data_IF_439994565939
#
_entry.id   IF_439994565939
#
_cell.length_a   1.000
_cell.length_b   1.000
_cell.length_c   1.000
_cell.angle_alpha   90.00
_cell.angle_beta   90.00
_cell.angle_gamma   90.00
#
_symmetry.space_group_name_H-M   'P 1'
#
loop_
_entity.id
_entity.type
_entity.pdbx_description
1 polymer ?
#
# COMPACT_ATOMS: atom_id res chain seq x y z
N UNK A 1 13.58 -11.04 32.47
CA UNK A 1 12.87 -9.96 31.58
C UNK A 1 12.47 -10.90 30.62
N UNK A 2 11.56 -10.86 29.81
CA UNK A 2 11.45 -11.57 28.82
C UNK A 2 10.71 -10.38 27.22
N UNK A 3 11.73 -11.10 26.14
CA UNK A 3 12.02 -10.43 25.10
C UNK A 3 10.68 -10.96 23.72
N UNK A 4 10.59 -10.09 22.64
CA UNK A 4 9.71 -10.42 22.06
C UNK A 4 10.32 -11.64 21.17
N UNK A 5 11.63 -11.80 21.31
CA UNK A 5 12.17 -12.80 20.38
C UNK A 5 12.35 -14.16 20.96
N UNK A 6 11.99 -14.41 22.57
CA UNK A 6 11.49 -15.38 23.53
C UNK A 6 10.67 -16.05 22.88
N UNK A 7 9.33 -15.73 22.42
CA UNK A 7 8.09 -16.27 21.57
C UNK A 7 7.99 -16.38 20.41
N UNK A 8 9.31 -16.22 20.03
CA UNK A 8 9.11 -16.52 18.16
C UNK A 8 9.54 -18.10 17.74
N UNK A 9 9.85 -18.78 18.64
CA UNK A 9 10.25 -20.25 18.76
C UNK A 9 9.17 -21.40 17.89
N UNK A 10 7.66 -20.69 17.68
CA UNK A 10 7.03 -21.49 16.90
C UNK A 10 6.91 -20.74 15.21
N UNK A 11 7.53 -19.83 15.03
CA UNK A 11 7.82 -19.34 13.51
C UNK A 11 8.24 -20.37 13.02
N UNK A 12 9.53 -20.72 13.52
CA UNK A 12 10.69 -21.37 13.00
C UNK A 12 10.50 -23.18 12.59
N UNK A 13 8.94 -23.67 13.46
CA UNK A 13 8.52 -24.27 13.27
C UNK A 13 7.07 -24.82 12.43
N UNK A 14 6.57 -23.37 11.50
CA UNK A 14 6.05 -23.81 10.84
C UNK A 14 4.62 -22.98 10.64
N UNK A 15 4.63 -21.80 12.23
CA UNK A 15 3.50 -21.64 12.33
C UNK A 15 3.69 -20.24 11.98
N UNK A 16 2.36 -20.17 10.94
CA UNK A 16 2.85 -18.54 10.30
C UNK A 16 2.46 -17.48 10.90
N UNK A 17 1.96 -17.38 11.90
CA UNK A 17 1.89 -15.91 12.80
C UNK A 17 2.01 -16.15 14.58
N UNK A 18 2.71 -15.84 15.35
CA UNK A 18 2.39 -15.71 16.68
C UNK A 18 2.13 -14.11 16.93
N UNK A 19 0.90 -14.12 17.66
CA UNK A 19 0.29 -13.45 18.70
C UNK A 19 0.95 -13.54 20.06
N UNK A 20 1.43 -12.13 20.76
CA UNK A 20 2.05 -11.94 22.02
C UNK A 20 1.25 -11.66 22.56
N UNK A 21 0.46 -10.96 23.67
CA UNK A 21 0.45 -9.78 24.38
C UNK A 21 1.49 -8.94 24.88
N UNK A 22 1.22 -7.39 24.76
CA UNK A 22 2.70 -6.57 25.46
C UNK A 22 2.57 -6.67 26.81
N UNK A 23 1.79 -7.11 27.35
CA UNK A 23 1.81 -7.25 29.30
C UNK A 23 3.08 -8.70 29.32
N UNK A 24 3.11 -9.27 28.32
CA UNK A 24 4.04 -10.80 28.43
C UNK A 24 5.56 -10.15 27.92
N UNK A 25 5.69 -9.02 26.88
CA UNK A 25 6.80 -8.52 26.82
C UNK A 25 7.05 -7.37 27.20
N UNK A 26 8.27 -7.69 28.23
CA UNK A 26 8.70 -6.91 29.20
C UNK A 26 9.90 -5.93 29.09
N UNK A 27 10.57 -6.47 28.43
CA UNK A 27 11.65 -5.53 27.88
C UNK A 27 11.05 -4.68 26.59
N UNK A 28 11.58 -3.89 25.80
CA UNK A 28 11.26 -2.77 24.72
C UNK A 28 12.31 -3.63 23.79
N UNK A 29 11.77 -3.25 22.25
CA UNK A 29 12.27 -3.84 21.04
C UNK A 29 13.95 -3.65 20.98
N UNK A 30 14.37 -4.46 20.93
CA UNK A 30 15.94 -4.37 20.50
C UNK A 30 16.05 -3.20 19.22
N UNK A 31 17.73 -2.64 19.34
CA UNK A 31 17.96 -2.18 18.51
C UNK A 31 17.79 -1.71 16.88
N UNK A 32 17.55 -3.56 16.97
CA UNK A 32 17.69 -4.37 15.64
C UNK A 32 16.75 -4.15 14.89
N UNK A 33 15.44 -3.86 15.18
CA UNK A 33 13.86 -3.56 14.81
C UNK A 33 13.88 -2.13 14.70
N UNK A 34 13.67 -2.81 13.08
CA UNK A 34 13.80 -1.52 12.25
C UNK A 34 12.32 -1.23 12.10
N UNK A 35 11.68 0.25 12.18
CA UNK A 35 10.45 0.72 11.93
C UNK A 35 10.39 0.94 10.03
N UNK A 36 9.40 0.14 9.84
CA UNK A 36 8.90 0.35 8.56
C UNK A 36 8.40 1.34 7.82
N UNK A 37 8.95 1.98 6.49
CA UNK A 37 8.05 3.02 6.56
C UNK A 37 7.14 2.80 5.93
N UNK A 38 6.12 1.88 5.69
CA UNK A 38 4.96 1.19 5.17
C UNK A 38 4.46 0.33 6.18
N UNK A 39 3.44 0.76 6.40
CA UNK A 39 2.64 -0.23 7.07
C UNK A 39 1.82 -0.63 6.37
N UNK A 40 2.23 -2.13 5.63
CA UNK A 40 1.45 -2.97 5.05
C UNK A 40 0.03 -3.18 6.07
N UNK A 41 -1.55 -3.08 4.97
CA UNK A 41 -2.76 -2.96 6.34
C UNK A 41 -3.28 -3.95 6.80
N UNK A 42 -2.60 -4.26 8.07
CA UNK A 42 -3.01 -5.69 8.81
C UNK A 42 -4.17 -4.99 9.62
N UNK A 43 -5.17 -5.02 9.74
CA UNK A 43 -6.01 -4.52 11.02
C UNK A 43 -5.59 -4.68 12.37
N UNK A 44 -6.05 -2.83 12.81
CA UNK A 44 -5.30 -2.59 13.99
C UNK A 44 -3.91 -2.44 14.66
N UNK A 45 -3.00 -2.39 13.11
CA UNK A 45 -1.83 -2.35 13.60
C UNK A 45 -1.12 -0.55 13.45
N UNK A 46 -0.31 -0.30 14.32
CA UNK A 46 -0.43 0.97 14.84
C UNK A 46 1.23 1.47 13.93
N UNK A 47 2.08 0.53 13.80
CA UNK A 47 3.11 0.24 13.38
C UNK A 47 3.68 -1.31 13.10
N UNK A 48 4.44 -1.25 11.63
CA UNK A 48 5.41 -2.16 11.62
C UNK A 48 6.90 -2.03 11.78
N UNK A 49 7.79 -3.31 12.20
CA UNK A 49 8.54 -3.70 12.38
C UNK A 49 9.27 -4.33 11.89
N UNK A 50 10.42 -4.61 11.02
CA UNK A 50 11.52 -5.55 10.47
C UNK A 50 12.71 -5.67 11.29
N UNK A 51 12.88 -6.93 11.01
CA UNK A 51 14.33 -7.70 11.57
C UNK A 51 14.50 -8.88 10.83
N UNK A 52 15.37 -8.69 10.05
CA UNK A 52 15.88 -9.67 9.14
C UNK A 52 14.78 -9.99 8.00
N UNK A 53 13.71 -11.61 8.42
CA UNK A 53 12.88 -12.17 7.87
C UNK A 53 11.90 -11.71 8.47
N UNK A 54 11.76 -11.70 10.08
CA UNK A 54 10.65 -11.31 10.81
C UNK A 54 10.21 -10.07 10.90
N UNK A 55 9.12 -10.05 10.11
CA UNK A 55 7.76 -8.77 10.31
C UNK A 55 6.78 -8.89 11.50
N UNK A 56 7.22 -7.72 12.42
CA UNK A 56 5.86 -7.65 13.43
C UNK A 56 4.97 -6.43 13.12
N UNK A 57 4.06 -6.72 13.52
CA UNK A 57 2.66 -6.02 13.38
C UNK A 57 2.18 -5.40 14.88
N UNK A 58 3.17 -3.97 15.50
CA UNK A 58 2.20 -3.74 16.31
C UNK A 58 0.76 -3.02 16.84
N UNK A 59 -0.16 -3.92 16.93
CA UNK A 59 -1.30 -3.51 17.17
C UNK A 59 -1.60 -2.76 19.04
N UNK A 60 -2.85 -2.43 19.44
CA UNK A 60 -2.95 -2.18 20.72
C UNK A 60 -2.23 -2.73 22.04
N UNK A 61 -2.98 -4.24 21.88
CA UNK A 61 -3.02 -4.89 23.19
C UNK A 61 -2.08 -5.93 22.45
N UNK A 62 -1.35 -6.56 21.69
CA UNK A 62 -0.28 -7.57 21.11
C UNK A 62 0.77 -7.30 20.03
N UNK A 63 1.52 -8.15 19.76
CA UNK A 63 2.62 -7.72 18.87
C UNK A 63 2.08 -8.62 18.09
N UNK A 64 1.87 -8.80 16.50
CA UNK A 64 1.74 -9.87 15.87
C UNK A 64 3.09 -10.05 14.82
N UNK A 65 3.22 -11.22 15.03
CA UNK A 65 4.91 -11.56 14.22
C UNK A 65 5.01 -12.80 13.39
N UNK A 66 4.79 -12.71 11.96
CA UNK A 66 5.58 -13.51 11.41
C UNK A 66 6.29 -13.89 10.50
N UNK A 67 6.86 -14.49 10.02
CA UNK A 67 8.32 -14.59 9.12
C UNK A 67 8.19 -14.65 7.61
N UNK A 68 8.45 -12.89 7.03
CA UNK A 68 8.97 -13.40 5.66
C UNK A 68 9.67 -14.50 5.13
N UNK A 69 9.65 -15.07 4.29
CA UNK A 69 10.35 -16.17 3.34
C UNK A 69 11.71 -15.47 3.29
N UNK A 70 11.63 -14.43 2.81
CA UNK A 70 13.07 -13.38 2.32
C UNK A 70 13.13 -12.38 2.65
N UNK A 71 14.34 -12.17 3.63
CA UNK A 71 14.81 -10.47 4.04
C UNK A 71 14.64 -9.86 2.56
N UNK A 72 13.68 -8.41 2.78
CA UNK A 72 13.40 -7.79 2.07
C UNK A 72 14.56 -6.35 1.64
N UNK A 73 15.24 -6.44 2.82
CA UNK A 73 16.62 -5.72 2.29
C UNK A 73 17.65 -6.09 1.06
N UNK A 74 17.67 -8.07 1.99
CA UNK A 74 18.81 -8.77 1.02
C UNK A 74 18.28 -9.13 -0.36
N UNK A 75 17.21 -9.55 -0.60
CA UNK A 75 16.15 -10.25 -1.65
C UNK A 75 15.14 -9.19 -1.83
N UNK A 76 15.13 -7.74 -2.26
CA UNK A 76 13.58 -6.98 -2.24
C UNK A 76 12.87 -7.41 -3.21
N UNK A 77 12.99 -8.16 -4.38
CA UNK A 77 12.72 -8.90 -5.82
C UNK A 77 11.72 -9.77 -4.90
N UNK A 78 12.91 -11.28 -4.42
CA UNK A 78 11.93 -12.12 -4.11
C UNK A 78 10.88 -12.17 -2.88
N UNK A 79 10.84 -10.87 -2.00
CA UNK A 79 9.94 -10.61 -1.21
C UNK A 79 8.65 -10.24 -2.38
N UNK A 80 8.63 -8.80 -2.99
CA UNK A 80 7.77 -9.07 -3.63
C UNK A 80 6.81 -9.91 -4.38
N UNK A 81 7.74 -10.61 -5.49
CA UNK A 81 7.29 -11.52 -6.31
C UNK A 81 6.76 -12.89 -5.75
N UNK A 82 7.69 -13.83 -4.61
CA UNK A 82 7.24 -14.75 -3.67
C UNK A 82 6.39 -14.78 -2.62
N UNK A 83 6.60 -13.51 -1.75
CA UNK A 83 6.18 -13.56 0.02
C UNK A 83 4.79 -12.86 -0.42
N UNK A 84 4.55 -11.95 -1.17
CA UNK A 84 3.38 -11.02 -1.31
C UNK A 84 2.99 -11.19 -3.14
N UNK A 85 2.86 -12.66 -3.67
CA UNK A 85 2.05 -12.63 -5.25
C UNK A 85 0.95 -11.48 -5.12
N UNK A 86 0.29 -10.88 -6.72
CA UNK A 86 -0.38 -9.94 -6.71
C UNK A 86 -1.80 -9.99 -5.90
N UNK A 87 -1.81 -11.67 -6.56
CA UNK A 87 -3.49 -12.19 -5.72
C UNK A 87 -3.65 -11.88 -4.67
N UNK A 88 -2.60 -12.23 -4.06
CA UNK A 88 -2.99 -12.41 -2.33
C UNK A 88 -2.93 -11.46 -2.09
N UNK A 89 -1.97 -10.17 -2.53
CA UNK A 89 -1.75 -8.68 -1.87
C UNK A 89 -3.75 -7.68 -2.31
N UNK A 90 -3.93 -8.40 -3.20
CA UNK A 90 -5.81 -8.01 -3.48
C UNK A 90 -6.83 -8.43 -2.35
N UNK A 91 -6.55 -9.75 -2.33
CA UNK A 91 -7.07 -10.02 -1.06
C UNK A 91 -7.13 -9.70 -0.12
N UNK A 92 -5.85 -9.04 0.59
CA UNK A 92 -5.66 -8.74 1.70
C UNK A 92 -6.11 -7.43 1.88
N UNK A 93 -5.79 -6.46 0.78
CA UNK A 93 -6.31 -5.28 0.85
C UNK A 93 -8.00 -5.35 0.62
N UNK A 94 -8.75 -6.77 0.64
CA UNK A 94 -10.30 -6.54 1.15
C UNK A 94 -10.17 -6.97 2.15
N UNK A 95 -9.73 -7.58 2.68
CA UNK A 95 -9.66 -8.14 3.89
C UNK A 95 -9.20 -6.79 5.12
N UNK A 96 -8.76 -6.30 4.49
CA UNK A 96 -7.92 -5.15 5.92
C UNK A 96 -9.08 -3.72 5.65
N UNK A 97 -9.75 -4.07 4.65
CA UNK A 97 -11.30 -2.35 4.04
C UNK A 97 -12.33 -3.00 4.64
N UNK A 98 -12.55 -4.10 5.22
CA UNK A 98 -13.31 -4.69 6.45
C UNK A 98 -13.29 -4.53 7.74
N UNK A 99 -12.16 -5.02 7.68
CA UNK A 99 -11.60 -4.48 9.31
C UNK A 99 -11.25 -3.02 10.04
N UNK A 100 -11.38 -2.34 8.87
CA UNK A 100 -11.06 -1.22 9.45
C UNK A 100 -12.49 -0.42 10.01
N UNK A 101 -13.22 -1.33 10.08
CA UNK A 101 -14.68 -0.36 10.36
C UNK A 101 -14.95 -0.99 11.46
N UNK A 102 -14.38 -0.87 12.35
CA UNK A 102 -14.24 -1.16 13.98
C UNK A 102 -13.12 0.06 14.63
N UNK A 103 -13.82 1.33 14.93
CA UNK A 103 -12.64 2.33 15.42
C UNK A 103 -12.74 2.22 17.42
N UNK A 104 -11.64 2.16 18.19
CA UNK A 104 -11.49 2.32 19.36
C UNK A 104 -11.12 3.52 19.63
N UNK A 105 -11.12 4.31 20.69
CA UNK A 105 -11.19 5.37 21.50
C UNK A 105 -10.11 5.38 21.97
N UNK A 106 -9.35 6.48 22.29
CA UNK A 106 -8.87 7.35 23.56
C UNK A 106 -7.92 8.41 23.06
N UNK A 107 -9.06 9.52 22.95
CA UNK A 107 -8.17 10.99 23.04
C UNK A 107 -9.85 11.93 24.35
N UNK A 108 -8.64 12.99 24.47
CA UNK A 108 -9.20 13.96 25.14
C UNK A 108 -10.53 14.53 24.52
N UNK A 109 -11.56 15.08 25.14
CA UNK A 109 -12.60 15.22 24.47
C UNK A 109 -13.28 15.91 23.70
N UNK A 110 -12.89 16.71 23.89
CA UNK A 110 -12.71 18.12 22.77
C UNK A 110 -12.13 18.27 21.87
N UNK A 111 -10.64 18.02 22.18
CA UNK A 111 -10.02 17.42 20.51
C UNK A 111 -10.58 16.36 19.93
N UNK A 112 -11.17 15.70 20.39
CA UNK A 112 -11.72 14.69 20.08
C UNK A 112 -13.23 15.16 19.01
N UNK A 113 -13.62 15.80 19.62
CA UNK A 113 -15.18 16.43 18.82
C UNK A 113 -14.55 16.97 17.83
N UNK A 114 -13.70 17.70 17.95
CA UNK A 114 -13.21 18.38 15.99
C UNK A 114 -12.73 17.97 15.22
N UNK A 115 -11.86 17.09 15.65
CA UNK A 115 -11.04 15.99 14.90
C UNK A 115 -12.66 14.82 14.42
N UNK A 116 -13.51 14.37 15.01
CA UNK A 116 -14.28 13.86 14.50
C UNK A 116 -15.41 14.71 13.64
N UNK A 117 -16.04 16.14 13.83
CA UNK A 117 -16.41 16.89 12.91
C UNK A 117 -15.48 16.79 11.84
N UNK A 118 -14.47 17.16 11.27
CA UNK A 118 -13.74 17.38 10.33
C UNK A 118 -13.58 15.95 9.59
N UNK A 119 -13.19 14.86 10.58
CA UNK A 119 -13.21 13.39 9.81
C UNK A 119 -14.98 13.13 9.24
N UNK A 120 -15.82 13.71 9.59
CA UNK A 120 -16.83 13.25 9.11
C UNK A 120 -17.04 13.87 8.04
N UNK A 121 -16.86 15.17 7.74
CA UNK A 121 -16.92 15.79 6.52
C UNK A 121 -16.40 15.41 5.77
N UNK A 122 -14.78 14.86 5.49
CA UNK A 122 -14.27 14.26 5.35
C UNK A 122 -14.18 12.72 4.52
N UNK A 123 -14.95 11.65 5.25
CA UNK A 123 -15.64 10.65 5.08
C UNK A 123 -16.63 10.18 4.03
N UNK A 124 -17.88 11.41 4.56
CA UNK A 124 -18.53 11.62 3.50
C UNK A 124 -18.00 12.69 2.19
N UNK A 125 -17.46 13.66 1.98
CA UNK A 125 -17.27 14.14 0.91
C UNK A 125 -16.45 13.13 0.11
N UNK A 126 -15.12 12.59 0.57
CA UNK A 126 -14.31 11.69 -0.50
C UNK A 126 -14.94 10.23 -0.51
N UNK A 127 -15.97 9.93 0.26
CA UNK A 127 -16.86 8.70 -0.17
C UNK A 127 -17.61 9.16 -1.27
N UNK A 128 -18.66 10.16 -1.95
CA UNK A 128 -19.61 10.33 -2.36
C UNK A 128 -18.18 10.62 -3.87
N UNK A 129 -17.33 11.79 -3.85
CA UNK A 129 -16.38 11.69 -5.00
C UNK A 129 -16.08 10.24 -5.42
N UNK A 130 -15.57 9.41 -4.42
CA UNK A 130 -15.02 7.50 -4.57
C UNK A 130 -16.19 7.14 -5.05
N UNK A 131 -17.64 7.25 -4.81
CA UNK A 131 -18.80 6.68 -5.22
C UNK A 131 -18.90 7.09 -6.92
N UNK A 132 -19.01 8.23 -6.95
CA UNK A 132 -18.93 8.75 -8.42
C UNK A 132 -17.60 8.73 -9.72
N UNK A 133 -16.80 8.53 -8.55
CA UNK A 133 -15.47 8.27 -9.33
C UNK A 133 -15.35 6.75 -9.79
N UNK A 134 -15.59 6.21 -9.31
CA UNK A 134 -16.60 4.13 -9.26
C UNK A 134 -16.51 4.06 -10.44
N UNK A 135 -18.45 5.08 -10.21
CA UNK A 135 -19.36 5.08 -11.48
C UNK A 135 -18.75 5.29 -13.30
N UNK A 136 -17.84 6.44 -12.95
CA UNK A 136 -17.11 7.27 -13.90
C UNK A 136 -16.55 6.20 -14.54
N UNK A 137 -15.52 5.44 -14.30
CA UNK A 137 -14.64 4.27 -14.56
C UNK A 137 -15.38 2.76 -15.00
N UNK A 138 -16.42 2.76 -14.25
CA UNK A 138 -18.13 1.75 -14.92
C UNK A 138 -18.01 2.04 -16.52
N UNK A 139 -18.77 3.07 -16.33
CA UNK A 139 -19.76 3.80 -17.85
C UNK A 139 -18.43 3.24 -18.84
N UNK A 140 -17.25 4.29 -18.38
CA UNK A 140 -16.37 4.09 -20.02
C UNK A 140 -14.92 3.47 -18.87
N UNK A 141 -14.33 2.01 -19.20
CA UNK A 141 -13.36 1.48 -18.13
C UNK A 141 -12.11 2.30 -19.28
N UNK A 142 -12.27 2.01 -20.53
CA UNK A 142 -10.92 2.52 -21.69
C UNK A 142 -10.82 3.97 -21.54
N UNK A 143 -11.83 4.87 -21.65
CA UNK A 143 -11.34 6.39 -21.45
C UNK A 143 -11.19 6.65 -20.04
N UNK A 144 -11.93 5.99 -18.77
CA UNK A 144 -10.87 6.33 -17.60
C UNK A 144 -9.62 5.91 -17.63
N UNK A 145 -9.04 5.03 -18.18
CA UNK A 145 -7.68 4.31 -18.27
C UNK A 145 -6.70 5.12 -19.14
N UNK A 146 -7.26 5.77 -20.59
CA UNK A 146 -6.56 6.56 -21.54
C UNK A 146 -6.51 7.87 -20.33
N UNK A 147 -8.05 8.60 -19.70
CA UNK A 147 -7.48 9.63 -18.99
C UNK A 147 -6.03 9.51 -18.27
N UNK A 148 -6.20 8.77 -17.44
CA UNK A 148 -5.43 8.40 -16.26
C UNK A 148 -3.98 8.47 -16.95
N UNK A 149 -3.76 8.05 -17.64
CA UNK A 149 -2.20 7.32 -18.05
C UNK A 149 -1.86 8.25 -19.20
N UNK A 150 -2.53 8.80 -20.29
CA UNK A 150 -2.42 10.03 -21.08
C UNK A 150 -2.46 11.22 -20.58
N UNK A 151 -3.22 11.54 -19.49
CA UNK A 151 -3.55 13.34 -18.79
C UNK A 151 -3.24 13.02 -17.70
N UNK A 152 -3.33 12.18 -16.55
CA UNK A 152 -3.39 12.08 -14.80
C UNK A 152 -1.92 11.96 -14.97
N UNK A 153 -1.07 10.98 -15.35
CA UNK A 153 -0.37 10.46 -14.60
C UNK A 153 0.65 11.70 -15.32
N UNK A 154 1.02 11.78 -16.62
CA UNK A 154 1.52 13.07 -17.29
C UNK A 154 2.09 14.42 -16.21
N UNK A 155 0.87 14.74 -15.99
CA UNK A 155 0.64 16.42 -14.68
C UNK A 155 0.60 15.67 -13.71
N UNK A 156 0.92 14.46 -12.99
CA UNK A 156 1.55 14.41 -11.30
C UNK A 156 3.01 14.49 -11.84
N UNK A 157 3.72 13.73 -13.16
CA UNK A 157 5.28 13.92 -13.25
C UNK A 157 5.93 15.31 -13.33
N UNK A 158 5.01 16.00 -14.28
CA UNK A 158 5.59 17.49 -14.54
C UNK A 158 5.62 18.18 -13.22
N UNK A 159 4.13 18.02 -12.78
CA UNK A 159 3.85 18.66 -11.59
C UNK A 159 5.03 18.48 -10.04
N UNK A 160 5.38 17.02 -10.20
CA UNK A 160 6.60 16.70 -9.11
C UNK A 160 8.20 17.19 -9.22
N UNK A 161 7.92 17.35 -10.68
CA UNK A 161 9.33 17.72 -12.09
C UNK A 161 9.50 19.26 -11.27
N UNK A 162 8.57 20.15 -11.32
CA UNK A 162 8.12 21.58 -10.70
C UNK A 162 8.66 21.52 -9.41
N UNK A 163 8.13 21.17 -8.31
CA UNK A 163 8.41 20.68 -6.96
C UNK A 163 9.53 20.98 -6.81
N UNK A 164 10.12 19.82 -7.22
CA UNK A 164 11.92 19.46 -7.11
C UNK A 164 12.60 20.77 -7.42
N UNK A 165 12.30 21.38 -8.42
CA UNK A 165 12.84 22.82 -9.26
C UNK A 165 12.73 23.68 -7.97
N UNK A 166 11.71 24.07 -7.54
CA UNK A 166 11.08 24.67 -7.03
C UNK A 166 12.18 24.72 -5.64
N UNK A 167 12.30 23.38 -4.99
CA UNK A 167 12.79 23.33 -3.61
C UNK A 167 14.19 23.29 -3.96
N UNK A 168 14.93 22.85 -4.96
CA UNK A 168 15.99 23.23 -5.57
C UNK A 168 16.35 25.03 -5.65
N UNK A 169 15.57 26.00 -5.95
CA UNK A 169 15.87 27.05 -6.25
C UNK A 169 15.53 27.60 -4.67
N UNK A 170 14.75 27.15 -3.96
CA UNK A 170 14.78 28.12 -2.40
C UNK A 170 15.48 27.72 -1.53
N UNK A 171 16.73 26.22 -1.74
CA UNK A 171 17.35 26.28 -1.09
C UNK A 171 18.43 27.26 -1.95
N UNK A 172 18.77 27.51 -3.24
CA UNK A 172 19.93 28.16 -3.54
C UNK A 172 19.47 29.95 -2.94
N UNK A 173 18.08 29.96 -3.00
CA UNK A 173 18.26 31.71 -2.67
C UNK A 173 17.99 31.69 -0.48
N UNK A 174 17.99 30.51 -0.07
CA UNK A 174 18.15 30.67 1.20
C UNK A 174 19.34 30.78 1.75
N UNK A 175 21.02 30.61 0.79
CA UNK A 175 21.96 30.69 1.37
C UNK A 175 22.54 32.17 1.99
N UNK A 176 22.78 32.00 3.36
CA UNK A 176 23.10 32.98 3.99
C UNK A 176 24.80 32.82 3.70
N UNK A 177 25.85 33.48 3.79
CA UNK A 177 27.07 33.88 3.05
C UNK A 177 27.99 33.04 4.26
N UNK A 178 27.82 32.77 5.44
CA UNK A 178 28.22 32.73 6.66
C UNK A 178 28.98 31.29 6.83
N UNK A 179 28.87 30.27 6.08
CA UNK A 179 28.68 29.00 6.76
C UNK A 179 29.45 28.27 5.52
N UNK A 180 31.37 28.50 5.51
CA UNK A 180 32.02 27.95 4.64
C UNK A 180 32.74 26.57 5.28
N UNK A 181 32.94 27.23 6.45
CA UNK A 181 34.47 26.30 7.30
C UNK A 181 34.04 25.18 8.20
N UNK A 182 32.49 24.65 7.80
CA UNK A 182 32.22 23.07 8.57
C UNK A 182 31.62 22.48 7.37
N UNK A 183 32.48 21.57 6.46
CA UNK A 183 32.36 20.22 5.12
C UNK A 183 31.18 19.43 5.46
N UNK A 184 30.24 19.92 6.21
CA UNK A 184 28.81 19.18 5.92
C UNK A 184 27.53 19.64 5.37
N UNK A 185 27.47 20.52 4.59
CA UNK A 185 26.50 20.96 3.74
C UNK A 185 26.88 20.87 2.38
N UNK A 186 26.87 18.86 2.11
CA UNK A 186 26.41 19.12 0.91
C UNK A 186 24.66 19.03 0.10
N UNK A 187 24.44 20.13 0.33
CA UNK A 187 23.51 20.03 -0.88
C UNK A 187 23.71 19.80 -2.54
N UNK A 188 22.68 18.79 -2.51
CA UNK A 188 22.91 17.74 -3.71
C UNK A 188 22.42 19.13 -5.23
N UNK A 189 23.71 19.56 -6.01
CA UNK A 189 23.44 20.40 -6.76
C UNK A 189 22.82 19.47 -7.95
N UNK A 190 22.14 18.49 -7.66
CA UNK A 190 21.44 17.35 -8.65
C UNK A 190 20.33 17.91 -9.07
N UNK A 191 19.26 18.36 -7.56
CA UNK A 191 18.19 18.79 -8.03
C UNK A 191 17.29 19.54 -8.38
N UNK A 192 17.93 20.41 -9.15
CA UNK A 192 17.29 21.42 -10.36
C UNK A 192 17.43 20.84 -11.32
N UNK A 193 18.38 20.32 -11.80
CA UNK A 193 18.78 19.07 -13.30
C UNK A 193 18.09 18.22 -13.36
N UNK A 194 17.47 17.49 -12.00
CA UNK A 194 16.69 16.35 -11.57
C UNK A 194 15.41 16.83 -12.00
N UNK A 195 15.11 17.94 -11.67
CA UNK A 195 13.65 18.03 -11.79
C UNK A 195 13.18 18.46 -13.32
N UNK A 196 14.17 19.59 -13.75
CA UNK A 196 13.88 19.45 -15.59
C UNK A 196 14.03 18.28 -16.46
N UNK A 197 14.60 17.31 -15.80
CA UNK A 197 14.38 15.84 -16.61
C UNK A 197 13.60 15.82 -16.20
N UNK A 198 12.54 15.04 -14.79
CA UNK A 198 11.31 15.11 -14.90
C UNK A 198 10.38 15.51 -15.38
N UNK A 199 10.39 16.90 -15.81
CA UNK A 199 9.38 17.45 -16.21
C UNK A 199 9.40 17.30 -17.97
N UNK A 200 10.72 17.02 -18.76
CA UNK A 200 10.58 16.46 -20.04
C UNK A 200 9.96 15.09 -20.12
N UNK A 201 10.61 14.23 -19.05
CA UNK A 201 10.08 12.59 -18.91
C UNK A 201 8.46 13.36 -19.13
N UNK A 202 7.80 14.23 -18.01
CA UNK A 202 6.09 14.15 -17.89
C UNK A 202 5.60 15.04 -19.48
N UNK A 203 6.07 15.54 -20.34
CA UNK A 203 6.20 15.77 -21.54
C UNK A 203 6.23 14.95 -22.40
N UNK A 204 7.45 14.24 -22.39
CA UNK A 204 7.38 12.91 -23.40
C UNK A 204 5.91 12.32 -23.27
N UNK A 205 5.91 11.78 -22.00
CA UNK A 205 4.65 10.68 -21.64
C UNK A 205 3.48 11.13 -22.21
N UNK A 206 3.36 12.35 -22.16
CA UNK A 206 1.98 12.90 -22.80
C UNK A 206 1.92 12.40 -24.36
N UNK A 207 2.94 12.02 -25.21
CA UNK A 207 3.12 11.82 -26.77
C UNK A 207 2.91 10.36 -26.93
N UNK A 208 3.04 9.51 -25.70
CA UNK A 208 2.49 7.90 -25.70
C UNK A 208 1.22 7.97 -26.04
N UNK A 209 0.61 7.22 -27.22
CA UNK A 209 -0.54 6.40 -27.38
C UNK A 209 -0.87 5.48 -26.36
N UNK A 210 -2.33 5.06 -26.64
CA UNK A 210 -3.30 4.60 -25.69
C UNK A 210 -2.86 3.02 -26.03
N UNK A 211 -2.72 2.38 -26.59
CA UNK A 211 -2.19 1.19 -27.15
C UNK A 211 -0.61 0.63 -26.22
N UNK A 212 0.19 1.51 -26.58
CA UNK A 212 1.51 1.59 -26.05
C UNK A 212 1.44 1.87 -24.81
N UNK A 213 0.47 2.52 -24.05
CA UNK A 213 0.42 2.29 -22.49
C UNK A 213 -0.04 0.86 -22.32
N UNK A 214 -1.49 0.55 -23.18
CA UNK A 214 -1.76 -1.14 -22.50
C UNK A 214 -0.68 -1.97 -22.45
N UNK A 215 0.07 -1.88 -23.76
CA UNK A 215 1.09 -2.75 -23.82
C UNK A 215 1.63 -2.66 -22.28
N UNK A 216 2.85 -1.32 -22.15
CA UNK A 216 3.73 -1.05 -20.96
C UNK A 216 3.14 -1.58 -19.77
N UNK A 217 1.65 -1.86 -19.69
CA UNK A 217 1.01 -2.27 -18.51
C UNK A 217 0.95 -3.14 -18.43
N UNK A 218 0.52 -4.38 -19.51
CA UNK A 218 0.24 -5.45 -19.91
C UNK A 218 1.83 -6.53 -19.67
N UNK A 219 2.89 -5.80 -20.47
CA UNK A 219 3.83 -6.34 -20.11
C UNK A 219 4.36 -6.14 -19.10
N UNK A 220 4.18 -5.47 -17.88
CA UNK A 220 4.97 -4.82 -16.75
C UNK A 220 4.04 -6.22 -15.19
N UNK A 221 2.49 -6.66 -15.92
CA UNK A 221 1.76 -7.69 -14.93
C UNK A 221 2.44 -8.78 -15.71
N UNK A 222 2.22 -9.42 -16.79
CA UNK A 222 3.03 -10.54 -17.34
C UNK A 222 4.53 -10.78 -16.53
N UNK A 223 5.34 -10.30 -16.63
CA UNK A 223 6.55 -10.06 -15.82
C UNK A 223 6.21 -10.81 -14.66
N UNK A 224 5.63 -10.00 -13.57
CA UNK A 224 5.38 -10.09 -12.54
C UNK A 224 4.61 -11.33 -11.94
N UNK A 225 3.10 -11.89 -13.36
CA UNK A 225 2.39 -12.74 -12.86
C UNK A 225 3.45 -13.96 -13.58
N UNK A 226 4.30 -14.04 -14.19
CA UNK A 226 5.01 -15.46 -14.52
C UNK A 226 6.55 -15.39 -13.59
N UNK A 227 6.88 -14.61 -13.03
CA UNK A 227 7.75 -14.64 -11.90
C UNK A 227 7.06 -15.23 -10.56
N UNK A 228 6.04 -14.95 -10.40
CA UNK A 228 4.98 -15.19 -9.26
C UNK A 228 4.63 -16.88 -9.70
N UNK A 229 4.37 -17.15 -10.83
CA UNK A 229 3.62 -18.74 -11.65
C UNK A 229 5.07 -19.62 -10.91
N UNK A 230 6.24 -18.84 -11.50
CA UNK A 230 7.58 -20.28 -11.57
C UNK A 230 7.81 -20.05 -10.07
N UNK A 231 7.53 -19.31 -9.31
CA UNK A 231 8.21 -19.22 -7.77
C UNK A 231 7.30 -20.65 -7.25
N UNK A 232 5.94 -20.13 -7.27
CA UNK A 232 4.66 -21.11 -6.42
C UNK A 232 4.94 -22.18 -7.54
N UNK A 233 4.92 -22.79 -8.19
CA UNK A 233 5.13 -23.34 -9.16
C UNK A 233 6.33 -24.53 -8.81
N UNK A 234 7.27 -24.01 -8.90
CA UNK A 234 8.54 -24.75 -8.48
C UNK A 234 8.46 -24.83 -6.81
N UNK A 235 7.83 -24.54 -5.85
CA UNK A 235 7.72 -24.84 -4.45
C UNK A 235 6.48 -25.62 -4.19
N UNK A 236 5.22 -25.69 -5.20
CA UNK A 236 4.30 -26.88 -5.24
C UNK A 236 5.20 -27.97 -5.62
N UNK A 237 6.12 -28.01 -7.02
CA UNK A 237 6.50 -29.11 -7.01
C UNK A 237 7.88 -29.98 -6.07
N UNK A 238 7.87 -28.95 -4.79
CA UNK A 238 9.09 -29.85 -3.84
C UNK A 238 7.54 -30.28 -2.84
N UNK A 239 7.05 -30.44 -3.06
CA UNK A 239 5.83 -30.98 -2.03
C UNK A 239 5.50 -30.10 -1.12
N UNK A 240 4.46 -30.95 -0.38
CA UNK A 240 3.46 -30.27 0.70
C UNK A 240 3.96 -29.45 1.86
N UNK A 241 5.53 -30.07 2.20
CA UNK A 241 6.69 -29.79 3.26
C UNK A 241 7.07 -27.95 2.73
N UNK A 242 6.74 -28.20 1.63
CA UNK A 242 7.70 -26.41 0.97
C UNK A 242 6.30 -25.53 0.82
N UNK A 243 5.21 -25.95 1.18
CA UNK A 243 4.01 -25.02 1.20
C UNK A 243 2.80 -24.64 2.13
N UNK A 244 3.57 -24.71 3.77
CA UNK A 244 3.18 -25.02 4.71
C UNK A 244 1.36 -24.19 4.91
N UNK A 245 1.38 -23.11 4.23
CA UNK A 245 0.30 -22.01 3.97
C UNK A 245 -0.71 -22.96 3.06
N UNK A 246 -0.35 -23.67 2.76
CA UNK A 246 -1.61 -24.44 1.87
C UNK A 246 -1.59 -24.93 0.43
N UNK A 247 -0.64 -26.03 0.17
CA UNK A 247 -0.67 -26.41 -0.84
C UNK A 247 -1.37 -26.01 -2.38
N UNK A 248 -2.95 -26.53 -1.92
CA UNK A 248 -3.90 -26.54 -2.70
C UNK A 248 -4.25 -24.87 -3.19
N UNK A 249 -4.09 -23.89 -2.89
CA UNK A 249 -4.14 -22.39 -3.08
C UNK A 249 -2.88 -21.88 -4.03
N UNK A 250 -1.57 -22.94 -3.07
CA UNK A 250 -0.66 -22.24 -3.89
C UNK A 250 -0.49 -22.65 -5.68
N UNK A 251 -0.83 -23.59 -5.49
CA UNK A 251 -0.94 -24.58 -7.04
C UNK A 251 -2.31 -23.53 -8.11
N UNK A 252 -3.05 -23.27 -7.69
CA UNK A 252 -4.48 -22.50 -7.86
C UNK A 252 -3.78 -21.38 -9.02
N UNK A 253 -3.06 -20.77 -7.32
CA UNK A 253 -2.72 -19.19 -7.87
C UNK A 253 -1.42 -19.51 -9.00
N UNK A 254 -0.72 -20.49 -8.80
CA UNK A 254 0.61 -20.60 -9.87
C UNK A 254 0.07 -20.89 -10.77
N UNK A 255 -1.03 -21.68 -11.29
CA UNK A 255 -1.91 -21.50 -12.36
C UNK A 255 -2.41 -20.85 -13.12
N UNK A 256 -3.32 -19.69 -12.36
CA UNK A 256 -4.33 -19.22 -12.65
C UNK A 256 -3.18 -17.63 -13.56
N UNK A 257 -2.10 -17.39 -12.84
CA UNK A 257 -1.16 -16.52 -12.59
C UNK A 257 -0.25 -17.57 -14.30
N UNK A 258 -0.37 -18.18 -14.54
CA UNK A 258 0.61 -18.78 -15.80
C UNK A 258 -0.60 -18.25 -17.30
N UNK A 259 -2.19 -18.26 -16.38
CA UNK A 259 -3.22 -18.37 -17.89
C UNK A 259 -3.62 -17.06 -18.19
N UNK A 260 -2.98 -15.47 -17.13
CA UNK A 260 -3.01 -14.78 -16.67
C UNK A 260 -2.02 -13.99 -17.49
N UNK A 261 -0.78 -14.78 -17.72
CA UNK A 261 0.24 -14.43 -18.56
C UNK A 261 -0.04 -14.65 -19.86
N UNK A 262 -0.81 -16.06 -20.51
CA UNK A 262 -1.10 -16.20 -21.77
C UNK A 262 -2.20 -15.56 -21.93
N UNK A 263 -3.34 -14.78 -21.55
CA UNK A 263 -4.08 -13.69 -21.50
C UNK A 263 -3.52 -12.18 -21.67
N UNK A 264 -2.48 -12.02 -21.18
CA UNK A 264 -1.83 -10.59 -21.43
C UNK A 264 -1.42 -10.58 -22.86
N UNK A 265 -1.10 -11.39 -23.49
CA UNK A 265 -0.72 -11.55 -24.78
C UNK A 265 -1.11 -11.70 -25.65
N UNK A 266 -2.20 -12.37 -25.26
CA UNK A 266 -3.47 -12.51 -26.80
C UNK A 266 -4.88 -11.99 -26.42
N UNK A 267 -5.05 -11.14 -25.45
CA UNK A 267 -6.44 -10.05 -25.50
C UNK A 267 -5.91 -8.95 -24.43
N UNK A 268 -4.65 -8.29 -24.66
CA UNK A 268 -4.20 -6.88 -23.42
C UNK A 268 -5.19 -6.10 -23.16
N UNK A 269 -6.16 -5.77 -24.57
CA UNK A 269 -7.67 -4.93 -24.55
C UNK A 269 -8.59 -5.07 -23.34
N UNK A 270 -8.69 -6.31 -23.20
CA UNK A 270 -9.87 -7.46 -22.71
C UNK A 270 -9.39 -6.84 -21.22
N UNK A 271 -7.89 -7.73 -21.10
CA UNK A 271 -7.22 -7.62 -19.31
C UNK A 271 -7.64 -6.28 -19.07
N UNK A 272 -7.26 -5.13 -19.52
CA UNK A 272 -7.24 -3.63 -19.13
C UNK A 272 -8.67 -3.32 -18.93
N UNK A 273 -9.63 -3.93 -19.90
CA UNK A 273 -10.90 -3.18 -19.06
C UNK A 273 -11.81 -4.15 -18.05
N UNK A 274 -11.26 -5.57 -18.04
CA UNK A 274 -11.27 -6.29 -16.75
C UNK A 274 -10.52 -5.56 -15.79
N UNK A 275 -9.65 -5.23 -15.54
CA UNK A 275 -9.28 -4.66 -14.88
C UNK A 275 -9.40 -3.06 -14.00
N UNK A 276 -9.90 -2.46 -15.35
CA UNK A 276 -10.57 -1.18 -14.21
C UNK A 276 -11.67 -1.12 -14.02
N UNK A 277 -12.81 -2.33 -14.72
CA UNK A 277 -14.02 -3.09 -13.70
C UNK A 277 -13.14 -2.83 -13.00
N UNK A 278 -12.75 -3.90 -12.06
CA UNK A 278 -12.01 -4.47 -10.99
C UNK A 278 -11.75 -3.13 -10.15
N UNK A 279 -11.15 -2.45 -10.85
CA UNK A 279 -10.76 -0.86 -10.06
C UNK A 279 -11.78 -0.52 -9.53
N UNK A 280 -12.96 0.18 -10.51
CA UNK A 280 -14.21 0.52 -10.55
C UNK A 280 -14.72 0.44 -9.34
N UNK A 281 -14.88 -1.74 -8.98
CA UNK A 281 -16.14 -2.23 -8.10
C UNK A 281 -14.96 -1.51 -6.92
N UNK A 282 -13.71 -1.94 -7.04
CA UNK A 282 -13.04 -1.54 -5.32
C UNK A 282 -13.05 0.32 -4.83
N UNK A 283 -12.97 1.10 -6.05
CA UNK A 283 -13.52 2.20 -6.08
C UNK A 283 -14.83 2.72 -4.93
N UNK A 284 -15.68 2.58 -6.03
CA UNK A 284 -17.30 2.00 -5.45
C UNK A 284 -17.46 1.59 -4.37
N UNK A 285 -16.65 0.19 -4.12
CA UNK A 285 -17.20 -0.21 -2.50
C UNK A 285 -16.37 0.36 -1.28
N UNK A 286 -15.35 1.25 -1.95
CA UNK A 286 -14.18 2.00 -0.35
C UNK A 286 -15.17 3.47 -0.64
N UNK A 287 -16.05 4.05 -1.48
CA UNK A 287 -17.17 4.73 -1.68
C UNK A 287 -18.39 4.99 -0.74
N UNK A 288 -18.87 4.01 -0.77
CA UNK A 288 -19.43 3.16 0.21
C UNK A 288 -19.47 3.01 1.65
N UNK A 289 -18.23 2.49 1.91
CA UNK A 289 -17.86 2.39 3.41
C UNK A 289 -17.45 3.61 3.66
N UNK A 290 -16.95 4.43 3.25
CA UNK A 290 -16.41 5.82 4.24
C UNK A 290 -17.72 6.48 3.67
N UNK A 291 -18.74 6.61 3.16
CA UNK A 291 -20.40 7.28 3.32
C UNK A 291 -21.16 6.64 4.43
N UNK A 292 -20.62 5.21 4.88
CA UNK A 292 -21.67 4.60 5.91
C UNK A 292 -20.96 4.91 6.85
N UNK A 293 -19.32 5.32 7.23
CA UNK A 293 -18.72 5.47 8.43
C UNK A 293 -18.64 6.93 8.70
N UNK A 294 -18.82 7.96 7.63
CA UNK A 294 -19.07 9.33 7.97
C UNK A 294 -20.63 9.49 8.66
N UNK A 295 -21.48 8.69 7.87
CA UNK A 295 -23.31 8.55 8.46
C UNK A 295 -23.56 7.74 10.21
N UNK A 296 -22.68 7.01 10.22
CA UNK A 296 -22.35 6.58 11.29
C UNK A 296 -22.18 7.81 12.14
N UNK A 297 -20.69 8.23 11.86
CA UNK A 297 -20.13 9.30 13.25
C UNK A 297 -21.29 10.26 13.03
N UNK A 298 -22.21 10.56 12.21
CA UNK A 298 -22.57 11.93 12.45
C UNK A 298 -23.91 11.26 13.37
N UNK A 299 -24.11 10.38 13.12
CA UNK A 299 -25.56 9.45 14.05
C UNK A 299 -24.67 9.65 15.61
N UNK A 300 -23.27 8.92 16.03
CA UNK A 300 -22.59 8.89 17.49
C UNK A 300 -22.64 10.65 18.06
N UNK A 301 -22.23 11.52 17.18
CA UNK A 301 -22.14 13.17 17.40
C UNK A 301 -23.54 13.28 18.17
N UNK A 302 -24.68 13.28 17.40
CA UNK A 302 -25.81 13.35 17.69
C UNK A 302 -26.21 13.08 19.22
N UNK A 303 -26.03 11.50 19.21
CA UNK A 303 -26.43 11.36 20.55
C UNK A 303 -25.39 11.41 21.53
N UNK A 304 -24.51 11.76 21.29
CA UNK A 304 -23.58 12.33 22.50
C UNK A 304 -24.35 13.33 22.88
N UNK A 305 -24.29 14.46 21.79
CA UNK A 305 -24.75 15.53 22.33
C UNK A 305 -25.48 15.62 22.98
N UNK A 306 -26.73 14.96 22.86
CA UNK A 306 -28.30 14.99 23.56
C UNK A 306 -27.77 14.68 24.71
N UNK A 307 -27.12 13.50 25.10
CA UNK A 307 -27.08 13.12 26.31
C UNK A 307 -25.97 13.78 27.54
N UNK A 308 -25.19 14.97 26.63
CA UNK A 308 -24.38 16.12 27.71
C UNK A 308 -25.30 17.27 27.82
N UNK A 309 -26.73 17.48 27.31
CA UNK A 309 -27.32 18.55 27.49
C UNK A 309 -28.45 18.18 28.51
N UNK A 310 -28.75 17.12 29.40
CA UNK A 310 -29.56 15.84 29.94
C UNK A 310 -28.76 16.26 31.77
#
# INVERSE_FOLDING_TARGET
>A
MAKLEDFLGPLSKGVWEVSVDKTEVTEPLGADWEMSALNVPTPGTICSYRKGQYHVHETRDQWKVHLDRYDPKKHPILHLVDDAPLLLMIGDTFVTLFSTLNPKDNKDIEETLKDQKQSWHFQVIAGIFMILLGIFIFDDPIAAFSGAFSIGLPWIIVGFGILVIADGIWNLLKRKPENVETGINQVKRGEIPWGIVIVAVGIFVMDIDLMTWMQILTIILMIWMFASAIFLLIRVGRGRKAVPEGFVSRLVIGVISLAFVICTIYIPYSLVYFMMLTVSAIVFVLGLVLLVNGLRLRHFMKVIKLKATE
#
